data_IF_416773431683
#
_entry.id   IF_416773431683
#
_cell.length_a   1.000
_cell.length_b   1.000
_cell.length_c   1.000
_cell.angle_alpha   90.00
_cell.angle_beta   90.00
_cell.angle_gamma   90.00
#
_symmetry.space_group_name_H-M   'P 1'
#
loop_
_entity.id
_entity.type
_entity.pdbx_description
1 polymer ?
#
# COMPACT_ATOMS: atom_id res chain seq x y z
N UNK A 1 2.53 -29.49 -7.07
CA UNK A 1 4.16 -28.80 -7.30
C UNK A 1 2.98 -26.83 -7.41
N UNK A 2 3.33 -26.03 -6.65
CA UNK A 2 4.29 -25.83 -5.21
C UNK A 2 3.82 -24.55 -4.34
N UNK A 3 3.68 -24.90 -3.18
CA UNK A 3 3.16 -23.94 -2.67
C UNK A 3 4.31 -22.72 -2.63
N UNK A 4 4.02 -21.76 -3.07
CA UNK A 4 5.10 -20.73 -2.81
C UNK A 4 5.07 -20.13 -1.52
N UNK A 5 5.81 -20.20 -0.84
CA UNK A 5 6.20 -20.11 0.96
C UNK A 5 6.78 -18.27 0.50
N UNK A 6 6.31 -17.43 0.03
CA UNK A 6 6.18 -16.00 0.49
C UNK A 6 5.44 -15.19 1.21
N UNK A 7 5.99 -14.51 2.00
CA UNK A 7 6.19 -13.47 2.58
C UNK A 7 4.77 -12.45 2.51
N UNK A 8 4.87 -12.09 1.16
CA UNK A 8 3.39 -10.98 0.63
C UNK A 8 2.22 -11.75 0.69
N UNK A 9 2.01 -13.31 0.72
CA UNK A 9 0.64 -13.68 0.24
C UNK A 9 -0.35 -13.33 1.04
N UNK A 10 -0.68 -12.30 2.31
CA UNK A 10 -1.58 -12.13 3.06
C UNK A 10 -2.29 -10.80 2.52
N UNK A 11 -1.17 -10.03 1.73
CA UNK A 11 -1.68 -8.78 1.98
C UNK A 11 -2.29 -8.65 0.37
N UNK A 12 -3.86 -7.91 0.54
CA UNK A 12 -4.38 -7.46 -0.42
C UNK A 12 -4.56 -6.05 -0.60
N UNK A 13 -4.62 -5.53 -2.14
CA UNK A 13 -4.87 -3.89 -2.67
C UNK A 13 -6.47 -3.54 -2.51
N UNK A 14 -6.57 -2.88 -1.22
CA UNK A 14 -7.89 -2.46 -1.44
C UNK A 14 -8.50 -1.86 -2.66
N UNK A 15 -9.24 -1.79 -2.86
CA UNK A 15 -10.78 -1.80 -3.89
C UNK A 15 -10.77 -0.25 -3.72
N UNK A 16 -10.91 0.67 -4.59
CA UNK A 16 -11.23 1.96 -4.98
C UNK A 16 -13.04 1.63 -4.81
N UNK A 17 -13.32 0.78 -5.83
CA UNK A 17 -15.00 1.14 -5.80
C UNK A 17 -15.68 0.81 -4.63
N UNK A 18 -14.91 0.16 -3.35
CA UNK A 18 -15.87 0.05 -1.71
C UNK A 18 -15.56 1.14 -1.12
N UNK A 19 -15.05 2.57 -1.74
CA UNK A 19 -14.71 3.96 -0.89
C UNK A 19 -16.18 4.26 -1.57
N UNK A 20 -16.34 5.44 -0.46
CA UNK A 20 -17.80 6.37 -0.81
C UNK A 20 -17.34 7.70 -0.51
N UNK A 21 -18.26 8.46 -0.61
CA UNK A 21 -17.99 10.25 -0.32
C UNK A 21 -17.67 10.43 1.30
N UNK A 22 -18.50 9.64 1.63
CA UNK A 22 -18.33 9.59 3.27
C UNK A 22 -17.50 8.86 3.69
N UNK A 23 -16.56 7.82 3.43
CA UNK A 23 -15.56 7.28 3.87
C UNK A 23 -14.85 6.71 2.67
N UNK A 24 -14.05 8.33 2.03
CA UNK A 24 -12.95 8.35 0.34
C UNK A 24 -12.10 7.38 0.95
N UNK A 25 -11.39 7.53 1.77
CA UNK A 25 -10.37 7.11 2.60
C UNK A 25 -9.57 5.51 2.62
N UNK A 26 -8.62 5.03 2.94
CA UNK A 26 -8.55 4.31 3.56
C UNK A 26 -6.83 4.17 3.39
N UNK A 27 -6.61 3.65 4.59
CA UNK A 27 -5.26 3.82 5.42
C UNK A 27 -4.48 2.29 5.09
N UNK A 28 -3.07 2.40 4.69
CA UNK A 28 -2.27 1.21 4.94
C UNK A 28 -1.05 1.68 5.65
N UNK A 29 -0.61 0.33 6.53
CA UNK A 29 0.09 -0.19 7.30
C UNK A 29 1.66 -0.26 6.67
N UNK A 30 2.40 -0.16 7.37
CA UNK A 30 3.88 -0.46 7.32
C UNK A 30 3.55 -1.91 6.10
N UNK A 31 3.59 -2.56 7.42
CA UNK A 31 3.19 -3.94 6.97
C UNK A 31 3.08 -4.61 5.61
N UNK A 32 1.55 -3.77 5.26
CA UNK A 32 0.84 -3.85 4.11
C UNK A 32 1.69 -3.32 3.07
N UNK A 33 2.53 -2.29 2.88
CA UNK A 33 3.05 -1.50 1.88
C UNK A 33 4.35 -2.35 1.50
N UNK A 34 4.83 -2.98 2.66
CA UNK A 34 5.71 -3.66 2.46
C UNK A 34 5.61 -4.94 1.64
N UNK A 35 4.67 -5.45 2.07
CA UNK A 35 4.15 -6.54 1.82
C UNK A 35 3.39 -6.68 0.14
N UNK A 36 2.65 -5.97 -0.20
CA UNK A 36 2.37 -5.35 -1.67
C UNK A 36 3.53 -5.14 -2.34
N UNK A 37 4.34 -4.37 -1.74
CA UNK A 37 5.64 -4.15 -3.03
C UNK A 37 6.86 -5.22 -3.21
N UNK A 38 6.88 -6.61 -2.06
CA UNK A 38 7.61 -7.71 -2.36
C UNK A 38 6.64 -8.49 -3.16
N UNK A 39 5.09 -8.62 -3.05
CA UNK A 39 4.79 -9.42 -3.89
C UNK A 39 4.57 -8.51 -5.50
N UNK A 40 4.52 -7.48 -5.78
CA UNK A 40 4.50 -6.92 -7.21
C UNK A 40 6.18 -7.13 -7.64
N UNK A 41 7.24 -7.09 -6.86
CA UNK A 41 9.10 -6.75 -6.98
C UNK A 41 9.34 -8.27 -7.47
N UNK A 42 9.19 -9.16 -6.37
CA UNK A 42 9.83 -10.11 -5.70
C UNK A 42 10.97 -9.49 -4.49
N UNK A 43 10.80 -8.11 -4.55
CA UNK A 43 11.74 -8.36 -3.54
C UNK A 43 11.94 -7.88 -2.16
N UNK A 44 11.99 -8.57 -0.90
CA UNK A 44 12.32 -8.02 0.48
C UNK A 44 12.86 -6.48 0.48
N UNK A 45 11.71 -6.02 1.44
CA UNK A 45 12.02 -4.54 1.30
C UNK A 45 11.91 -4.60 3.00
N UNK A 46 12.70 -4.08 3.96
CA UNK A 46 12.94 -3.81 5.25
C UNK A 46 12.47 -2.10 5.48
N UNK A 47 12.32 -1.23 4.86
CA UNK A 47 12.01 0.11 4.90
C UNK A 47 11.03 0.45 3.73
N UNK A 48 10.27 1.59 4.17
CA UNK A 48 9.72 2.50 3.06
C UNK A 48 10.31 3.43 2.48
N UNK A 49 11.31 3.20 1.35
CA UNK A 49 12.23 3.84 0.90
C UNK A 49 11.42 4.57 -0.24
N UNK A 50 11.68 5.54 -0.57
CA UNK A 50 11.30 6.12 -2.25
C UNK A 50 11.53 5.51 -2.88
N UNK A 51 11.92 4.75 -3.33
CA UNK A 51 11.21 3.75 -4.37
C UNK A 51 10.13 2.32 -3.93
N UNK A 52 10.27 2.04 -2.94
CA UNK A 52 8.79 1.71 -2.19
C UNK A 52 7.70 2.27 -2.75
N UNK A 53 7.62 4.07 -2.11
CA UNK A 53 6.79 4.83 -1.95
C UNK A 53 6.45 5.40 -3.81
N UNK A 54 7.46 5.23 -4.34
CA UNK A 54 7.11 5.03 -5.89
C UNK A 54 6.33 3.86 -6.44
N UNK A 55 6.40 2.62 -6.46
CA UNK A 55 6.12 1.54 -6.68
C UNK A 55 4.69 1.47 -5.83
N UNK A 56 4.40 1.86 -5.19
CA UNK A 56 2.83 1.70 -4.14
C UNK A 56 1.73 3.01 -5.10
N UNK A 57 2.68 4.00 -5.28
CA UNK A 57 2.09 5.20 -6.02
C UNK A 57 1.79 4.38 -7.29
N UNK A 58 2.68 4.30 -7.76
CA UNK A 58 2.12 4.01 -9.41
C UNK A 58 1.07 2.74 -9.34
N UNK A 59 1.36 1.63 -8.51
CA UNK A 59 0.27 0.66 -8.39
C UNK A 59 -1.12 1.41 -8.04
N UNK A 60 -1.29 2.03 -6.84
CA UNK A 60 -2.68 2.78 -6.65
C UNK A 60 -2.83 3.59 -7.35
N UNK A 61 -2.44 4.56 -8.28
CA UNK A 61 -3.31 5.03 -9.39
C UNK A 61 -3.51 4.08 -10.59
N UNK A 62 -2.34 3.14 -10.90
CA UNK A 62 -3.81 2.21 -11.92
C UNK A 62 -4.63 1.36 -11.75
N UNK A 63 -4.89 1.18 -9.96
CA UNK A 63 -6.08 0.64 -9.51
C UNK A 63 -6.86 1.71 -9.33
N UNK A 64 -6.76 3.43 -9.69
CA UNK A 64 -8.02 3.41 -9.69
C UNK A 64 -8.43 4.50 -7.98
N UNK A 65 -6.86 4.81 -7.72
CA UNK A 65 -6.72 5.82 -6.67
C UNK A 65 -6.39 7.14 -6.75
N UNK A 66 -7.24 7.80 -6.44
CA UNK A 66 -6.51 9.47 -6.82
C UNK A 66 -5.75 9.96 -6.34
N UNK A 67 -5.87 10.11 -5.09
CA UNK A 67 -4.22 10.38 -4.05
C UNK A 67 -4.01 9.35 -3.39
N UNK A 68 -2.47 9.81 -3.18
CA UNK A 68 -1.54 8.49 -2.28
C UNK A 68 -0.92 9.29 -1.68
N UNK A 69 -1.10 9.58 -0.25
CA UNK A 69 -0.35 10.38 0.77
C UNK A 69 0.90 9.40 2.02
N UNK A 70 2.09 9.30 1.61
CA UNK A 70 2.84 8.88 3.09
C UNK A 70 3.04 9.85 4.34
N UNK A 71 2.75 9.27 4.88
CA UNK A 71 2.66 9.88 6.13
C UNK A 71 3.16 9.06 7.62
N UNK A 72 3.84 9.47 8.39
CA UNK A 72 5.16 8.42 9.92
C UNK A 72 3.90 9.43 10.91
N UNK A 73 3.30 8.18 11.80
CA UNK A 73 3.38 8.17 13.09
C UNK A 73 4.10 9.17 13.67
N UNK A 74 3.95 10.17 14.17
CA UNK A 74 4.67 11.19 15.16
C UNK A 74 5.14 10.52 16.68
N UNK A 75 4.21 9.00 17.02
CA UNK A 75 4.52 8.50 18.15
C UNK A 75 5.66 7.42 18.53
N UNK A 76 5.41 6.82 17.32
CA UNK A 76 5.77 5.24 16.89
C UNK A 76 7.04 5.31 15.87
N UNK A 77 6.98 6.42 15.11
CA UNK A 77 7.70 6.80 14.03
C UNK A 77 7.73 5.83 12.58
N UNK A 78 6.28 5.27 12.65
CA UNK A 78 6.28 4.12 11.81
C UNK A 78 5.56 4.86 10.39
N UNK A 79 6.29 4.75 9.04
CA UNK A 79 5.68 4.92 8.40
C UNK A 79 4.23 4.23 7.64
N UNK A 80 3.43 5.03 7.59
CA UNK A 80 1.65 4.20 6.97
C UNK A 80 1.64 5.42 5.38
N UNK A 81 0.66 4.92 4.77
CA UNK A 81 -0.04 5.18 3.59
C UNK A 81 -1.45 5.63 3.41
N UNK A 82 -1.84 6.24 3.21
CA UNK A 82 -3.50 6.62 2.96
C UNK A 82 -3.70 7.02 1.12
N UNK A 83 -4.96 6.11 1.17
CA UNK A 83 -4.92 6.16 -0.20
C UNK A 83 -6.60 6.94 -0.25
N UNK A 84 -6.72 7.18 -1.26
CA UNK A 84 -7.90 8.60 -1.09
C UNK A 84 -8.61 8.76 -3.11
N UNK A 85 -9.89 8.09 -2.65
CA UNK A 85 -10.73 8.41 -3.69
C UNK A 85 -11.66 9.51 -3.94
N UNK A 86 -11.73 9.75 -5.12
CA UNK A 86 -13.10 11.18 -5.14
C UNK A 86 -13.88 10.82 -5.87
N UNK A 87 -14.70 11.62 -5.54
CA UNK A 87 -16.61 11.25 -6.15
C UNK A 87 -17.63 12.42 -6.44
#
# INVERSE_FOLDING_TARGET
MSEVNGKGGRWQWPDPNNRSPNEPQIVMNREKILGLYVKKTGIEATNVTSTVKDAITEEAKSRGWDNVAFMVDQTTNIPFCVLTKNF
#
